data_IF_731196301082
#
_entry.id   IF_731196301082
#
_cell.length_a   1.000
_cell.length_b   1.000
_cell.length_c   1.000
_cell.angle_alpha   90.00
_cell.angle_beta   90.00
_cell.angle_gamma   90.00
#
_symmetry.space_group_name_H-M   'P 1'
#
loop_
_entity.id
_entity.type
_entity.pdbx_description
1 polymer ?
#
# COMPACT_ATOMS: atom_id res chain seq x y z
N UNK A 1 21.71 22.29 -14.90
CA UNK A 1 21.45 21.11 -16.22
C UNK A 1 21.66 20.32 -14.94
N UNK A 2 20.34 19.36 -14.55
CA UNK A 2 20.20 18.06 -14.39
C UNK A 2 20.50 16.91 -15.01
N UNK A 3 21.31 16.00 -14.51
CA UNK A 3 22.27 14.74 -14.99
C UNK A 3 21.66 13.57 -14.74
N UNK A 4 21.43 12.91 -15.69
CA UNK A 4 20.51 11.42 -15.55
C UNK A 4 21.58 10.76 -14.75
N UNK A 5 22.88 10.60 -14.35
CA UNK A 5 24.11 10.17 -14.15
C UNK A 5 24.01 10.53 -12.41
N UNK A 6 23.50 11.05 -11.47
CA UNK A 6 23.48 11.92 -10.86
C UNK A 6 22.15 10.98 -10.07
N UNK A 7 21.26 10.40 -11.15
CA UNK A 7 20.26 9.18 -10.31
C UNK A 7 20.97 7.53 -9.88
N UNK A 8 21.82 7.82 -10.68
CA UNK A 8 22.21 6.16 -11.12
C UNK A 8 23.87 5.74 -10.29
N UNK A 9 24.53 7.14 -10.22
CA UNK A 9 25.90 7.71 -9.40
C UNK A 9 25.70 8.52 -8.60
N UNK A 10 25.06 8.74 -7.61
CA UNK A 10 24.77 10.37 -6.45
C UNK A 10 26.09 10.02 -6.07
N UNK A 11 27.14 11.17 -6.51
CA UNK A 11 28.42 11.34 -5.93
C UNK A 11 28.48 11.63 -4.25
N UNK A 12 29.44 10.55 -3.59
CA UNK A 12 29.95 9.74 -2.82
C UNK A 12 29.64 10.84 -1.38
N UNK A 13 28.70 11.97 -1.01
CA UNK A 13 28.30 12.47 0.33
C UNK A 13 27.17 11.94 0.87
N UNK A 14 26.90 10.61 0.20
CA UNK A 14 25.68 9.90 0.99
C UNK A 14 25.95 9.03 1.40
N UNK A 15 27.09 9.29 2.51
CA UNK A 15 27.51 8.22 3.37
C UNK A 15 25.98 8.24 4.40
N UNK A 16 25.65 7.08 4.69
CA UNK A 16 24.05 6.47 5.22
C UNK A 16 24.05 7.96 6.40
N UNK A 17 23.03 8.97 6.08
CA UNK A 17 22.68 9.79 6.67
C UNK A 17 21.91 9.43 7.88
N UNK A 18 22.21 9.41 8.58
CA UNK A 18 22.07 8.80 10.10
C UNK A 18 20.62 9.54 10.35
N UNK A 19 19.61 8.91 11.06
CA UNK A 19 18.11 9.06 10.16
C UNK A 19 17.59 10.49 9.97
N UNK A 20 17.21 10.38 9.00
CA UNK A 20 16.93 12.50 8.46
C UNK A 20 15.54 11.57 8.02
N UNK A 21 14.83 11.63 9.32
CA UNK A 21 12.90 12.12 9.14
C UNK A 21 12.20 11.25 9.15
N UNK A 22 12.53 9.79 9.79
CA UNK A 22 11.20 9.28 9.58
C UNK A 22 9.62 9.83 9.83
N UNK A 23 10.12 11.26 10.46
CA UNK A 23 8.84 12.35 10.08
C UNK A 23 8.16 12.63 8.84
N UNK A 24 8.74 12.54 7.94
CA UNK A 24 8.29 12.66 6.41
C UNK A 24 7.12 11.47 6.21
N UNK A 25 7.62 10.18 6.51
CA UNK A 25 6.83 9.19 6.38
C UNK A 25 5.77 8.70 6.76
N UNK A 26 5.31 9.69 7.89
CA UNK A 26 3.97 8.93 8.61
C UNK A 26 2.46 9.54 7.61
N UNK A 27 2.32 11.13 7.11
CA UNK A 27 1.55 11.28 5.62
C UNK A 27 1.54 10.10 4.58
N UNK A 28 2.56 9.26 4.23
CA UNK A 28 2.60 8.08 3.66
C UNK A 28 2.39 6.69 3.74
N UNK A 29 2.93 6.45 5.14
CA UNK A 29 2.21 5.38 6.11
C UNK A 29 0.59 5.23 6.12
N UNK A 30 -0.05 6.70 6.72
CA UNK A 30 -1.24 6.63 7.35
C UNK A 30 -2.02 6.25 5.54
N UNK A 31 -1.57 7.12 4.54
CA UNK A 31 -2.53 6.81 3.25
C UNK A 31 -2.42 5.79 2.44
N UNK A 32 -1.47 5.14 2.51
CA UNK A 32 -0.70 3.49 2.26
C UNK A 32 -1.63 2.37 2.96
N UNK A 33 -1.75 2.81 4.20
CA UNK A 33 -2.50 1.81 5.08
C UNK A 33 -4.16 2.23 4.85
N UNK A 34 -4.77 3.65 4.16
CA UNK A 34 -6.07 3.62 4.24
C UNK A 34 -6.07 2.95 2.87
N UNK A 35 -5.52 3.73 1.86
CA UNK A 35 -5.41 2.69 0.42
C UNK A 35 -5.62 1.28 0.24
N UNK A 36 -5.13 0.34 0.75
CA UNK A 36 -5.05 -1.15 1.32
C UNK A 36 -5.99 -1.39 1.94
N UNK A 37 -6.47 -0.43 3.19
CA UNK A 37 -7.86 -0.99 3.19
C UNK A 37 -8.95 -0.75 2.57
N UNK A 38 -9.39 0.23 2.18
CA UNK A 38 -10.09 0.37 1.14
C UNK A 38 -10.21 -0.89 0.23
N UNK A 39 -9.02 -0.56 -0.86
CA UNK A 39 -8.78 -1.15 -1.91
C UNK A 39 -9.04 -2.78 -1.66
N UNK A 40 -8.52 -3.45 -0.48
CA UNK A 40 -8.49 -4.71 0.39
C UNK A 40 -9.89 -5.25 0.80
N UNK A 41 -10.76 -4.41 0.95
CA UNK A 41 -12.63 -4.33 1.48
C UNK A 41 -12.95 -4.56 -0.10
N UNK A 42 -12.59 -3.73 -1.12
CA UNK A 42 -13.57 -3.34 -2.23
C UNK A 42 -12.85 -5.01 -2.85
N UNK A 43 -11.82 -5.60 -2.89
CA UNK A 43 -10.97 -6.76 -3.60
C UNK A 43 -12.39 -7.88 -2.44
N UNK A 44 -12.01 -7.92 -1.13
CA UNK A 44 -12.51 -8.67 -0.08
C UNK A 44 -14.41 -8.84 -0.74
N UNK A 45 -14.77 -7.80 -0.88
CA UNK A 45 -16.01 -8.35 -0.91
C UNK A 45 -16.90 -9.18 -2.47
N UNK A 46 -15.77 -8.95 -2.86
CA UNK A 46 -15.93 -9.61 -4.76
C UNK A 46 -17.06 -8.75 -5.43
N UNK A 47 -17.11 -7.70 -4.67
CA UNK A 47 -18.00 -6.51 -5.59
C UNK A 47 -17.24 -6.38 -7.23
N UNK A 48 -16.42 -6.59 -7.65
CA UNK A 48 -15.16 -6.88 -8.56
C UNK A 48 -16.09 -7.72 -9.75
N UNK A 49 -16.34 -8.72 -8.84
CA UNK A 49 -17.26 -9.76 -9.78
C UNK A 49 -18.58 -9.65 -9.97
N UNK A 50 -19.34 -8.58 -9.56
CA UNK A 50 -20.78 -8.47 -9.86
C UNK A 50 -21.08 -8.58 -11.21
N UNK A 51 -21.69 -9.84 -11.86
CA UNK A 51 -21.78 -9.70 -13.26
C UNK A 51 -23.35 -9.11 -12.92
N UNK A 52 -23.55 -8.78 -14.22
CA UNK A 52 -25.24 -8.24 -14.75
C UNK A 52 -25.08 -8.72 -16.25
N UNK A 53 -26.17 -9.14 -16.75
CA UNK A 53 -26.85 -9.94 -17.87
C UNK A 53 -26.15 -9.07 -19.39
N UNK A 54 -25.90 -8.10 -18.98
CA UNK A 54 -25.62 -6.60 -19.74
C UNK A 54 -23.75 -6.78 -19.65
N UNK A 55 -23.00 -7.73 -18.77
CA UNK A 55 -21.92 -7.36 -18.66
C UNK A 55 -21.62 -8.80 -18.09
N UNK A 56 -21.27 -10.17 -18.54
CA UNK A 56 -21.14 -10.99 -17.98
C UNK A 56 -19.47 -11.20 -17.69
N UNK A 57 -19.04 -11.90 -16.62
CA UNK A 57 -17.68 -12.16 -16.45
C UNK A 57 -16.97 -12.92 -17.09
N UNK A 58 -15.52 -12.65 -17.64
CA UNK A 58 -14.61 -13.14 -18.71
C UNK A 58 -14.49 -14.69 -17.98
N UNK A 59 -14.26 -15.46 -18.85
CA UNK A 59 -14.02 -16.74 -18.92
C UNK A 59 -13.43 -17.32 -17.55
N UNK A 60 -11.66 -16.65 -17.83
CA UNK A 60 -10.68 -16.52 -16.93
C UNK A 60 -10.77 -15.97 -15.46
N UNK A 61 -12.13 -15.86 -15.26
CA UNK A 61 -12.74 -15.12 -13.86
C UNK A 61 -13.38 -16.74 -12.86
N UNK A 62 -12.59 -17.77 -13.11
CA UNK A 62 -12.80 -18.96 -12.61
C UNK A 62 -13.41 -18.68 -10.87
N UNK A 63 -14.18 -19.80 -10.24
CA UNK A 63 -14.20 -19.50 -9.04
C UNK A 63 -13.17 -19.77 -7.86
N UNK A 64 -12.33 -20.40 -8.56
CA UNK A 64 -10.69 -20.65 -7.91
C UNK A 64 -10.31 -19.17 -8.10
N UNK A 65 -10.04 -17.86 -8.95
CA UNK A 65 -9.48 -17.30 -9.32
C UNK A 65 -10.36 -16.07 -8.13
N UNK A 66 -11.72 -16.16 -8.45
CA UNK A 66 -12.39 -15.14 -7.56
C UNK A 66 -12.15 -15.27 -5.97
N UNK A 67 -11.96 -16.57 -5.25
CA UNK A 67 -11.45 -16.92 -3.52
C UNK A 67 -10.16 -16.17 -3.56
N UNK A 68 -9.08 -16.58 -4.84
CA UNK A 68 -7.67 -16.13 -3.83
C UNK A 68 -7.71 -14.54 -4.06
N UNK A 69 -8.11 -13.97 -5.66
CA UNK A 69 -8.61 -12.73 -5.15
C UNK A 69 -9.60 -11.67 -4.18
N UNK A 70 -10.29 -12.56 -3.69
CA UNK A 70 -11.00 -12.19 -2.16
C UNK A 70 -10.06 -12.67 -0.84
N UNK A 71 -9.27 -13.88 -1.16
CA UNK A 71 -8.13 -13.46 0.30
C UNK A 71 -7.14 -12.80 -0.18
N UNK A 72 -6.98 -12.85 -1.06
CA UNK A 72 -5.47 -11.38 -1.61
C UNK A 72 -6.16 -10.17 -1.10
N UNK A 73 -7.09 -9.66 -1.02
CA UNK A 73 -8.16 -8.86 -0.28
C UNK A 73 -7.99 -8.28 0.97
N UNK A 74 -8.22 -10.03 1.80
CA UNK A 74 -8.13 -9.54 2.99
C UNK A 74 -6.39 -9.27 3.69
N UNK A 75 -5.95 -10.55 2.71
CA UNK A 75 -4.31 -10.29 3.21
C UNK A 75 -3.57 -8.55 3.07
N UNK A 76 -4.21 -7.64 2.40
CA UNK A 76 -3.75 -6.52 1.76
C UNK A 76 -4.53 -5.70 2.78
N UNK A 77 -5.67 -6.17 3.25
CA UNK A 77 -6.28 -5.45 4.61
C UNK A 77 -5.42 -5.19 5.87
N UNK A 78 -5.30 -6.99 5.86
CA UNK A 78 -3.85 -7.24 7.39
C UNK A 78 -3.15 -6.69 7.02
N UNK A 79 -2.23 -6.37 5.98
CA UNK A 79 -1.15 -5.39 5.69
C UNK A 79 -1.47 -4.13 5.89
N UNK A 80 -2.00 -3.59 5.52
CA UNK A 80 -2.66 -2.24 5.86
C UNK A 80 -2.74 -2.11 6.90
N UNK A 81 -3.40 -2.73 7.79
CA UNK A 81 -3.75 -2.37 9.64
C UNK A 81 -1.93 -2.46 9.88
N UNK A 82 -1.16 -3.56 9.58
CA UNK A 82 0.20 -3.62 10.38
C UNK A 82 0.78 -2.20 10.06
N UNK A 83 0.53 -1.39 8.88
CA UNK A 83 1.36 -0.52 8.24
C UNK A 83 0.66 0.62 8.64
N UNK A 84 -0.66 0.77 9.00
CA UNK A 84 -1.23 2.14 10.19
C UNK A 84 -0.52 2.28 11.20
N UNK A 85 -0.73 1.11 11.96
CA UNK A 85 -0.50 0.92 13.39
C UNK A 85 1.35 1.18 13.50
N UNK A 86 1.74 0.76 12.11
CA UNK A 86 3.77 1.21 12.43
C UNK A 86 3.15 3.25 12.16
N UNK A 87 2.54 3.60 11.43
CA UNK A 87 2.46 5.22 11.09
C UNK A 87 1.89 5.69 12.66
N UNK A 88 0.95 5.15 13.04
CA UNK A 88 0.39 5.69 14.50
C UNK A 88 1.49 5.64 15.61
N UNK A 89 2.64 4.57 15.60
CA UNK A 89 3.37 4.47 16.25
C UNK A 89 4.34 5.87 16.40
N UNK A 90 4.27 6.03 15.33
CA UNK A 90 5.84 6.79 14.60
C UNK A 90 5.29 8.66 15.20
N UNK A 91 3.95 8.57 14.68
CA UNK A 91 3.11 9.88 14.95
C UNK A 91 2.67 10.45 16.17
N UNK A 92 2.54 8.99 17.25
CA UNK A 92 2.64 8.88 18.51
C UNK A 92 3.78 9.51 19.59
N UNK A 93 4.46 8.95 19.02
CA UNK A 93 6.29 8.80 19.37
C UNK A 93 6.40 10.58 19.40
N UNK A 94 5.79 11.09 18.10
CA UNK A 94 6.15 13.13 18.02
C UNK A 94 5.36 13.30 18.67
N UNK A 95 4.27 13.10 19.27
CA UNK A 95 3.66 13.96 20.17
C UNK A 95 3.96 13.82 21.90
N UNK A 96 4.86 13.26 22.64
CA UNK A 96 5.42 13.25 23.37
C UNK A 96 7.02 13.69 23.60
N UNK A 97 7.73 14.26 22.84
CA UNK A 97 8.50 14.62 22.43
C UNK A 97 8.51 16.26 22.30
#
# INVERSE_FOLDING_TARGET
MSNILEVFNPPDGSKPQAPKSDKQCVPCLLTSSAVMILGGSYMASGQIFSSTKENPLPKAATPAWRNTVRAGGIGVILFGIMRGIEGIMVGMGEKFD
#
